data_IF_593422769504
#
_entry.id   IF_593422769504
#
_cell.length_a   1.000
_cell.length_b   1.000
_cell.length_c   1.000
_cell.angle_alpha   90.00
_cell.angle_beta   90.00
_cell.angle_gamma   90.00
#
_symmetry.space_group_name_H-M   'P 1'
#
loop_
_entity.id
_entity.type
_entity.pdbx_description
1 polymer ?
#
# COMPACT_ATOMS: atom_id res chain seq x y z
N UNK A 1 10.10 -25.28 22.56
CA UNK A 1 8.69 -24.26 21.96
C UNK A 1 8.42 -24.30 20.69
N UNK A 2 7.64 -24.50 19.74
CA UNK A 2 7.48 -24.96 18.51
C UNK A 2 7.27 -23.23 18.42
N UNK A 3 7.87 -22.64 17.71
CA UNK A 3 7.81 -21.24 17.38
C UNK A 3 6.84 -20.30 16.40
N UNK A 4 5.52 -19.93 17.17
CA UNK A 4 4.91 -19.60 15.58
C UNK A 4 5.37 -18.67 14.48
N UNK A 5 5.42 -19.65 13.47
CA UNK A 5 5.44 -18.97 12.40
C UNK A 5 4.54 -18.27 11.29
N UNK A 6 5.13 -16.80 10.41
CA UNK A 6 3.92 -16.23 9.83
C UNK A 6 4.97 -16.56 8.13
N UNK A 7 4.32 -16.55 7.25
CA UNK A 7 4.63 -16.07 6.20
C UNK A 7 4.30 -14.28 5.45
N UNK A 8 4.92 -13.59 5.11
CA UNK A 8 4.56 -12.55 5.19
C UNK A 8 5.04 -12.05 3.13
N UNK A 9 4.00 -12.60 2.32
CA UNK A 9 4.12 -11.87 1.19
C UNK A 9 3.82 -10.42 0.69
N UNK A 10 4.67 -9.72 -0.16
CA UNK A 10 5.06 -8.25 -0.33
C UNK A 10 5.67 -7.93 0.72
N UNK A 11 6.88 -8.56 1.26
CA UNK A 11 7.70 -8.29 3.05
C UNK A 11 8.56 -7.40 2.49
N UNK A 12 8.78 -6.75 1.05
CA UNK A 12 9.68 -5.66 0.65
C UNK A 12 8.59 -3.76 0.43
N UNK A 13 7.30 -4.07 0.54
CA UNK A 13 6.50 -3.02 0.40
C UNK A 13 6.66 -2.54 1.38
N UNK A 14 5.88 -1.25 1.54
CA UNK A 14 5.72 0.02 2.50
C UNK A 14 4.86 -0.85 3.74
N UNK A 15 4.03 -1.58 3.49
CA UNK A 15 2.64 -1.90 4.13
C UNK A 15 3.53 -3.01 4.89
N UNK A 16 4.26 -3.89 3.80
CA UNK A 16 5.02 -5.11 4.36
C UNK A 16 6.20 -5.41 5.13
N UNK A 17 6.83 -4.41 5.07
CA UNK A 17 8.38 -3.90 6.07
C UNK A 17 7.63 -3.68 7.46
N UNK A 18 6.57 -2.66 7.40
CA UNK A 18 6.12 -2.99 8.98
C UNK A 18 5.52 -3.88 9.53
N UNK A 19 4.71 -5.16 8.59
CA UNK A 19 4.31 -6.32 9.02
C UNK A 19 5.41 -7.25 9.48
N UNK A 20 6.34 -7.35 8.83
CA UNK A 20 7.24 -8.13 9.40
C UNK A 20 8.63 -7.40 10.71
N UNK A 21 8.31 -6.03 10.73
CA UNK A 21 8.58 -5.67 12.15
C UNK A 21 7.98 -5.92 13.32
N UNK A 22 6.66 -6.10 13.04
CA UNK A 22 5.29 -6.10 13.97
C UNK A 22 5.41 -7.48 14.39
N UNK A 23 5.78 -8.44 13.66
CA UNK A 23 5.73 -9.97 14.25
C UNK A 23 7.12 -10.41 14.60
N UNK A 24 8.11 -9.82 13.90
CA UNK A 24 9.39 -9.89 14.87
C UNK A 24 9.54 -9.59 16.05
N UNK A 25 8.61 -8.12 16.21
CA UNK A 25 8.85 -7.36 18.18
C UNK A 25 7.84 -8.84 18.68
N UNK A 26 6.80 -9.40 18.17
CA UNK A 26 5.50 -10.27 18.79
C UNK A 26 6.98 -11.63 18.84
N UNK A 27 7.73 -11.38 18.84
CA UNK A 27 8.56 -13.04 18.84
C UNK A 27 8.21 -14.00 17.85
N UNK A 28 7.39 -14.45 16.89
CA UNK A 28 7.28 -14.89 15.77
C UNK A 28 8.60 -14.99 14.64
N UNK A 29 8.54 -16.13 14.64
CA UNK A 29 9.39 -16.70 13.09
C UNK A 29 8.72 -15.75 11.92
N UNK A 30 9.57 -15.08 11.43
CA UNK A 30 9.01 -14.54 10.31
C UNK A 30 9.97 -14.94 9.17
N UNK A 31 9.09 -15.47 8.48
CA UNK A 31 9.39 -16.03 6.85
C UNK A 31 8.94 -14.77 6.15
N UNK A 32 9.79 -14.12 5.29
CA UNK A 32 9.57 -13.06 4.14
C UNK A 32 9.77 -13.73 2.65
N UNK A 33 8.67 -13.73 2.27
CA UNK A 33 8.67 -13.98 0.89
C UNK A 33 9.03 -13.03 -0.15
N UNK A 34 10.37 -13.02 -0.62
CA UNK A 34 10.98 -12.07 -1.74
C UNK A 34 11.67 -12.71 -3.09
N UNK A 35 11.53 -11.67 -3.83
CA UNK A 35 11.81 -12.14 -5.33
C UNK A 35 13.34 -12.42 -5.21
N UNK A 36 14.05 -11.32 -4.80
CA UNK A 36 15.53 -11.34 -4.69
C UNK A 36 16.20 -11.22 -3.14
N UNK A 37 16.50 -11.99 -2.49
CA UNK A 37 17.33 -11.64 -0.69
C UNK A 37 17.91 -10.91 -0.71
N UNK A 38 19.05 -11.11 -1.89
CA UNK A 38 20.24 -9.91 -1.52
C UNK A 38 19.93 -8.69 -1.65
N UNK A 39 18.77 -8.52 -2.10
CA UNK A 39 18.58 -6.74 -2.78
C UNK A 39 17.64 -6.86 -1.51
N UNK A 40 16.53 -7.56 -0.64
CA UNK A 40 15.89 -7.33 0.26
C UNK A 40 16.89 -7.59 1.41
N UNK A 41 17.82 -7.90 1.53
CA UNK A 41 18.55 -7.71 2.48
C UNK A 41 19.41 -6.30 2.30
N UNK A 42 19.88 -5.97 1.12
CA UNK A 42 20.53 -4.27 1.05
C UNK A 42 19.77 -3.08 1.07
N UNK A 43 18.42 -3.89 0.96
CA UNK A 43 17.23 -2.76 1.34
C UNK A 43 17.00 -2.56 2.87
N UNK A 44 17.27 -2.98 3.70
CA UNK A 44 17.43 -3.01 5.04
C UNK A 44 15.91 -4.17 5.70
N UNK A 45 15.58 -4.79 4.57
CA UNK A 45 14.75 -5.64 5.69
C UNK A 45 15.36 -6.81 6.56
N UNK A 46 14.61 -6.65 7.48
CA UNK A 46 15.03 -7.67 8.66
C UNK A 46 14.03 -8.48 9.10
N UNK A 47 14.48 -9.99 8.26
CA UNK A 47 13.33 -10.67 8.76
C UNK A 47 14.35 -11.83 9.53
N UNK A 48 12.97 -13.02 10.19
CA UNK A 48 13.81 -14.07 10.84
C UNK A 48 14.54 -15.01 9.65
N UNK A 49 13.67 -15.21 8.65
CA UNK A 49 13.94 -16.01 7.26
C UNK A 49 13.68 -14.87 5.88
N UNK A 50 14.54 -14.83 4.94
CA UNK A 50 14.20 -14.22 3.65
C UNK A 50 14.03 -15.65 2.45
N UNK A 51 13.14 -16.51 2.14
CA UNK A 51 12.82 -17.01 1.43
C UNK A 51 12.86 -16.39 0.27
N UNK A 52 13.45 -16.80 -0.86
CA UNK A 52 13.52 -16.87 -2.31
C UNK A 52 12.61 -17.28 -3.04
N UNK A 53 11.53 -16.35 -3.27
CA UNK A 53 10.48 -17.05 -4.26
C UNK A 53 9.67 -16.20 -5.34
N UNK A 54 8.86 -16.26 -6.50
CA UNK A 54 8.11 -15.71 -6.83
C UNK A 54 6.84 -15.82 -6.95
N UNK A 55 6.02 -15.32 -6.55
CA UNK A 55 4.64 -15.98 -6.11
C UNK A 55 3.73 -16.01 -7.40
N UNK A 56 4.29 -15.17 -8.73
CA UNK A 56 3.36 -15.28 -9.83
C UNK A 56 3.73 -16.35 -10.74
N UNK A 57 4.98 -17.43 -9.78
CA UNK A 57 5.39 -19.03 -10.42
C UNK A 57 5.41 -19.40 -9.32
N UNK A 58 4.46 -20.79 -9.28
CA UNK A 58 4.10 -21.60 -8.33
C UNK A 58 5.42 -22.57 -8.30
N UNK A 59 6.02 -22.65 -8.74
CA UNK A 59 7.20 -23.69 -9.00
C UNK A 59 8.85 -23.14 -7.95
N UNK A 60 8.30 -21.99 -7.90
CA UNK A 60 9.56 -21.14 -6.48
C UNK A 60 8.93 -21.37 -5.62
N UNK A 61 7.75 -21.79 -5.16
CA UNK A 61 7.64 -21.59 -3.83
C UNK A 61 7.23 -23.04 -3.39
N UNK A 62 8.08 -24.08 -3.80
CA UNK A 62 8.11 -25.10 -2.69
C UNK A 62 8.99 -24.98 -1.52
N UNK A 63 7.85 -25.65 -0.73
CA UNK A 63 8.56 -25.27 0.61
C UNK A 63 8.63 -23.90 1.19
N UNK A 64 7.86 -22.39 0.88
CA UNK A 64 7.66 -21.70 1.30
C UNK A 64 6.21 -21.94 2.10
N UNK A 65 5.73 -22.86 2.91
CA UNK A 65 4.76 -22.91 3.71
C UNK A 65 4.89 -23.76 4.72
N UNK A 66 6.36 -24.13 4.59
CA UNK A 66 6.83 -25.59 5.87
C UNK A 66 6.40 -25.10 7.43
N UNK A 67 5.77 -25.69 7.45
CA UNK A 67 5.87 -24.92 9.28
C UNK A 67 5.15 -23.25 9.59
N UNK A 68 4.53 -23.02 8.75
CA UNK A 68 3.42 -21.59 8.24
C UNK A 68 2.48 -21.88 9.21
N UNK A 69 2.00 -21.23 10.00
CA UNK A 69 0.85 -21.49 10.60
C UNK A 69 -0.12 -20.01 10.27
N UNK A 70 0.66 -18.73 9.61
CA UNK A 70 -0.59 -17.85 9.26
C UNK A 70 0.01 -17.26 7.95
N UNK A 71 -0.62 -16.64 6.87
CA UNK A 71 0.00 -16.15 5.62
C UNK A 71 -0.54 -14.85 6.26
N UNK A 72 0.16 -13.96 5.44
CA UNK A 72 -0.01 -12.37 5.18
C UNK A 72 0.01 -12.10 3.90
N UNK A 73 -0.67 -11.49 3.28
CA UNK A 73 -0.48 -11.15 2.16
C UNK A 73 -0.74 -9.72 1.97
N UNK A 74 0.68 -8.83 1.80
CA UNK A 74 0.37 -7.21 1.10
C UNK A 74 0.68 -7.28 -0.55
N UNK A 75 0.57 -8.63 -1.69
CA UNK A 75 0.54 -8.82 -2.34
C UNK A 75 -0.54 -7.80 -3.43
N UNK A 76 -0.05 -6.80 -4.07
CA UNK A 76 -0.81 -6.52 -5.33
C UNK A 76 0.69 -4.85 -5.74
N UNK A 77 -0.05 -4.20 -7.17
CA UNK A 77 0.88 -3.63 -7.69
C UNK A 77 0.29 -2.02 -7.75
N UNK A 78 0.47 -1.11 -7.32
CA UNK A 78 -0.37 -0.02 -7.89
C UNK A 78 0.02 0.59 -9.35
N UNK A 79 1.49 0.44 -9.25
CA UNK A 79 1.70 0.94 -10.73
C UNK A 79 2.80 -0.58 -11.38
N UNK A 80 2.21 -0.74 -12.71
CA UNK A 80 2.49 -2.00 -13.34
C UNK A 80 4.26 -1.48 -14.14
N UNK A 81 5.06 -1.85 -13.64
CA UNK A 81 6.33 -1.84 -14.17
C UNK A 81 6.91 -3.13 -14.91
N UNK A 82 6.46 -4.15 -14.27
CA UNK A 82 7.33 -5.03 -14.61
C UNK A 82 6.30 -6.55 -15.55
N UNK A 83 5.77 -5.51 -16.70
CA UNK A 83 4.88 -6.12 -17.66
C UNK A 83 3.73 -7.26 -17.04
N UNK A 84 3.38 -7.11 -15.80
CA UNK A 84 2.56 -7.99 -15.13
C UNK A 84 1.47 -7.10 -15.31
N UNK A 85 -0.04 -8.04 -15.18
CA UNK A 85 -1.49 -7.62 -15.05
C UNK A 85 -1.67 -7.46 -13.98
N UNK A 86 -2.76 -6.47 -13.15
CA UNK A 86 -3.48 -6.90 -11.60
C UNK A 86 -3.65 -8.26 -11.65
N UNK A 87 -4.20 -8.91 -13.10
CA UNK A 87 -4.87 -9.86 -12.89
C UNK A 87 -3.61 -11.37 -12.03
N UNK A 88 -2.77 -11.10 -12.86
CA UNK A 88 -1.20 -11.79 -12.52
C UNK A 88 -0.70 -11.77 -11.06
N UNK A 89 -0.38 -10.44 -10.24
CA UNK A 89 -0.54 -9.88 -8.89
C UNK A 89 -1.31 -10.54 -8.33
N UNK A 90 -2.52 -9.18 -7.90
CA UNK A 90 -3.28 -9.16 -7.54
C UNK A 90 -4.35 -10.14 -7.12
N UNK A 91 -4.74 -11.09 -8.32
CA UNK A 91 -5.44 -12.26 -8.47
C UNK A 91 -4.68 -13.51 -8.10
N UNK A 92 -3.57 -13.96 -9.10
CA UNK A 92 -2.78 -15.26 -9.81
C UNK A 92 -1.94 -15.61 -8.31
N UNK A 93 -0.76 -14.52 -8.37
CA UNK A 93 0.43 -14.64 -7.18
C UNK A 93 -0.65 -15.16 -5.90
N UNK A 94 -1.56 -14.45 -5.43
CA UNK A 94 -2.07 -14.79 -3.94
C UNK A 94 -2.99 -15.96 -4.48
N UNK A 95 -3.70 -16.32 -5.30
CA UNK A 95 -4.18 -17.69 -5.57
C UNK A 95 -3.08 -18.71 -5.63
N UNK A 96 -2.26 -18.28 -6.00
CA UNK A 96 -1.06 -19.63 -5.93
C UNK A 96 -0.72 -19.71 -4.36
N UNK A 97 -0.44 -18.78 -3.25
CA UNK A 97 -0.17 -18.82 -2.02
C UNK A 97 -1.21 -19.33 -1.47
N UNK A 98 -2.69 -19.49 -1.65
CA UNK A 98 -3.76 -19.55 -1.35
C UNK A 98 -3.57 -21.22 -1.44
N UNK A 99 -3.40 -21.70 -2.28
CA UNK A 99 -3.25 -22.96 -2.90
C UNK A 99 -2.27 -23.81 -2.01
N UNK A 100 -0.76 -23.09 -1.73
CA UNK A 100 -0.10 -24.00 -0.98
C UNK A 100 -0.53 -23.93 0.42
N UNK A 101 -0.99 -23.29 1.00
CA UNK A 101 -1.09 -22.81 2.04
C UNK A 101 -2.46 -23.75 2.63
N UNK A 102 -3.17 -23.60 1.70
CA UNK A 102 -4.21 -25.23 1.69
C UNK A 102 -3.32 -26.66 2.33
N UNK A 103 -2.56 -26.43 1.23
CA UNK A 103 -2.18 -27.93 0.38
C UNK A 103 -1.18 -28.48 2.46
N UNK A 104 -0.39 -27.29 3.21
CA UNK A 104 0.63 -27.29 3.67
C UNK A 104 -0.68 -27.27 5.19
N UNK A 105 -1.61 -27.17 5.14
CA UNK A 105 -2.99 -26.84 6.38
C UNK A 105 -2.45 -25.39 6.82
N UNK A 106 -2.32 -24.53 6.45
CA UNK A 106 -1.58 -23.30 7.37
C UNK A 106 -3.07 -22.71 7.54
N UNK A 107 -3.21 -22.46 9.36
CA UNK A 107 -4.28 -22.27 9.86
C UNK A 107 -4.99 -20.99 9.59
N UNK A 108 -4.64 -19.84 9.00
CA UNK A 108 -5.35 -18.74 8.76
C UNK A 108 -4.27 -17.81 7.67
N UNK A 109 -5.48 -17.05 6.84
CA UNK A 109 -4.58 -16.31 5.41
C UNK A 109 -5.50 -14.93 5.94
N UNK A 110 -4.60 -14.05 6.19
CA UNK A 110 -5.08 -12.40 5.94
C UNK A 110 -4.43 -11.56 4.85
N UNK A 111 -5.36 -10.94 4.05
CA UNK A 111 -5.40 -10.30 2.88
C UNK A 111 -5.65 -8.78 3.13
N UNK A 112 -4.86 -7.86 2.58
CA UNK A 112 -5.29 -6.40 2.05
C UNK A 112 -5.74 -6.19 0.76
N UNK A 113 -6.95 -6.27 1.08
CA UNK A 113 -8.06 -5.18 0.05
C UNK A 113 -7.81 -3.81 -0.15
N UNK A 114 -8.78 -2.52 -0.57
CA UNK A 114 -9.37 -1.82 0.08
C UNK A 114 -10.50 -1.24 -0.06
N UNK A 115 -10.79 -0.58 0.91
CA UNK A 115 -12.07 -0.17 1.47
C UNK A 115 -12.84 0.49 0.18
N UNK A 116 -14.63 0.38 0.46
CA UNK A 116 -15.17 0.57 -0.48
C UNK A 116 -15.25 -0.30 -2.06
N UNK A 117 -14.07 -1.41 -1.90
CA UNK A 117 -14.06 -2.47 -3.75
C UNK A 117 -15.11 -2.45 -4.15
N UNK A 118 -16.60 -2.46 -3.34
CA UNK A 118 -17.91 -2.76 -4.02
C UNK A 118 -18.46 -1.64 -5.13
N UNK A 119 -17.80 -0.43 -4.71
CA UNK A 119 -18.58 0.57 -5.45
C UNK A 119 -17.17 1.12 -6.35
N UNK A 120 -16.20 0.10 -6.72
CA UNK A 120 -15.04 0.23 -7.73
C UNK A 120 -14.72 -1.12 -8.55
N UNK A 121 -15.11 -1.39 -8.52
CA UNK A 121 -15.48 -2.76 -9.72
C UNK A 121 -15.09 -2.85 -10.88
N UNK A 122 -15.57 -2.06 -11.12
CA UNK A 122 -15.51 -1.50 -12.70
C UNK A 122 -13.73 -1.20 -13.24
N UNK A 123 -12.78 -0.54 -11.94
CA UNK A 123 -11.49 -0.38 -11.63
C UNK A 123 -10.46 -1.93 -12.01
N UNK A 124 -9.97 -2.13 -12.69
CA UNK A 124 -9.21 -3.78 -12.69
C UNK A 124 -8.40 -3.69 -11.67
N UNK A 125 -7.70 -2.85 -10.75
CA UNK A 125 -6.96 -3.46 -9.63
C UNK A 125 -7.91 -3.73 -8.79
N UNK A 126 -9.11 -3.17 -8.60
CA UNK A 126 -10.26 -3.49 -7.83
C UNK A 126 -10.63 -4.78 -7.94
N UNK A 127 -10.79 -4.96 -9.29
CA UNK A 127 -12.01 -6.17 -9.50
C UNK A 127 -11.03 -7.31 -9.49
N UNK A 128 -9.32 -7.23 -9.72
CA UNK A 128 -8.60 -8.30 -9.75
C UNK A 128 -8.48 -8.81 -8.00
N UNK A 129 -8.53 -7.73 -7.47
CA UNK A 129 -8.49 -8.15 -5.51
C UNK A 129 -9.66 -8.89 -5.10
N UNK A 130 -10.79 -7.87 -5.59
CA UNK A 130 -12.16 -8.49 -5.36
C UNK A 130 -12.68 -10.35 -5.72
N UNK A 131 -11.63 -10.34 -6.80
CA UNK A 131 -11.80 -12.03 -7.28
C UNK A 131 -10.84 -12.93 -6.36
N UNK A 132 -10.16 -11.97 -5.76
CA UNK A 132 -8.90 -13.29 -4.66
C UNK A 132 -9.63 -13.23 -3.70
N UNK A 133 -10.24 -12.35 -2.78
CA UNK A 133 -11.58 -12.43 -1.95
C UNK A 133 -12.40 -12.99 -1.88
N UNK A 134 -12.99 -12.73 -2.88
CA UNK A 134 -13.82 -14.26 -2.61
C UNK A 134 -13.55 -15.73 -2.76
N UNK A 135 -12.37 -16.05 -3.89
CA UNK A 135 -11.97 -17.02 -4.16
C UNK A 135 -11.09 -17.68 -2.51
N UNK A 136 -10.57 -16.88 -1.59
CA UNK A 136 -10.20 -16.73 -0.28
C UNK A 136 -11.69 -17.20 0.64
N UNK A 137 -12.76 -16.10 0.39
CA UNK A 137 -14.10 -16.85 0.98
C UNK A 137 -14.65 -17.83 0.73
N UNK A 138 -14.34 -18.42 -0.59
CA UNK A 138 -15.10 -19.94 -0.67
C UNK A 138 -13.81 -20.84 -0.21
N UNK A 139 -12.67 -21.09 -0.10
CA UNK A 139 -12.14 -21.85 0.72
C UNK A 139 -12.70 -21.89 2.42
N UNK A 140 -11.45 -23.25 2.72
CA UNK A 140 -12.08 -23.35 3.70
C UNK A 140 -10.99 -22.93 4.76
N UNK A 141 -9.92 -21.82 4.56
CA UNK A 141 -9.31 -21.52 5.00
C UNK A 141 -9.82 -20.78 6.68
N UNK A 142 -9.27 -20.37 7.50
CA UNK A 142 -9.80 -19.13 8.12
C UNK A 142 -9.23 -17.98 7.60
N UNK A 143 -9.91 -16.93 7.14
CA UNK A 143 -9.57 -15.79 6.41
C UNK A 143 -9.95 -14.49 7.07
N UNK A 144 -8.90 -13.50 6.82
CA UNK A 144 -8.85 -11.99 7.78
C UNK A 144 -8.77 -10.85 6.53
N UNK A 145 -10.22 -10.31 5.84
CA UNK A 145 -9.83 -8.89 5.30
C UNK A 145 -9.20 -7.90 5.50
N UNK A 146 -8.28 -7.34 5.01
CA UNK A 146 -8.40 -5.87 5.50
C UNK A 146 -8.26 -4.96 4.82
N UNK A 147 -9.49 -3.92 4.74
CA UNK A 147 -9.20 -2.99 3.78
C UNK A 147 -9.37 -1.40 4.01
N UNK A 148 -7.83 -0.80 4.10
CA UNK A 148 -7.86 0.22 4.46
C UNK A 148 -8.01 1.51 4.04
N UNK A 149 -8.16 2.38 4.28
CA UNK A 149 -9.09 3.99 3.72
C UNK A 149 -8.00 4.39 2.92
N UNK A 150 -7.07 4.35 2.89
CA UNK A 150 -5.89 4.88 2.07
C UNK A 150 -4.06 4.83 3.26
N UNK A 151 -2.77 4.66 2.55
CA UNK A 151 -2.10 4.72 3.50
C UNK A 151 -1.64 6.01 3.41
N UNK A 152 -0.42 6.50 4.53
CA UNK A 152 0.20 7.94 4.43
C UNK A 152 1.20 7.63 2.97
N UNK A 153 1.67 6.86 3.17
CA UNK A 153 2.68 6.80 1.73
C UNK A 153 1.98 7.11 0.53
N UNK A 154 0.92 7.01 0.10
CA UNK A 154 -0.18 7.40 -1.08
C UNK A 154 -0.47 8.71 -0.71
N UNK A 155 -0.44 9.39 0.35
CA UNK A 155 -0.74 11.20 0.28
C UNK A 155 0.70 12.26 0.28
N UNK A 156 1.48 11.20 -0.26
CA UNK A 156 2.78 11.98 -1.18
C UNK A 156 2.42 13.19 -2.30
N UNK A 157 1.23 12.64 -3.02
CA UNK A 157 1.15 13.20 -3.91
C UNK A 157 0.60 14.30 -3.67
N UNK A 158 -0.11 14.32 -2.84
CA UNK A 158 -0.47 16.09 -2.47
C UNK A 158 0.42 17.10 -1.96
N UNK A 159 1.57 16.50 -1.28
CA UNK A 159 2.82 17.13 -1.18
C UNK A 159 3.14 17.29 -1.97
N UNK A 160 4.04 16.57 -3.21
CA UNK A 160 4.25 17.03 -4.47
C UNK A 160 4.17 17.76 -5.21
N UNK A 161 2.62 17.98 -4.91
CA UNK A 161 1.69 18.95 -5.53
C UNK A 161 1.68 20.18 -5.08
N UNK A 162 1.70 20.25 -3.95
CA UNK A 162 1.27 21.58 -2.71
C UNK A 162 3.68 21.99 -2.97
N UNK A 163 4.26 21.18 -3.22
CA UNK A 163 6.13 21.75 -3.41
C UNK A 163 5.71 22.14 -5.25
N UNK A 164 4.72 21.93 -6.46
CA UNK A 164 5.02 23.14 -7.69
C UNK A 164 3.85 23.74 -7.37
N UNK A 165 3.71 24.17 -6.17
CA UNK A 165 2.56 25.59 -5.82
C UNK A 165 1.52 25.62 -5.95
N UNK A 166 0.26 23.90 -6.24
CA UNK A 166 -0.64 24.37 -6.58
C UNK A 166 -1.10 22.79 -6.21
N UNK A 167 -2.03 22.89 -5.22
CA UNK A 167 -2.99 21.09 -5.54
C UNK A 167 -4.54 21.61 -6.18
N UNK A 168 -4.77 20.79 -7.22
CA UNK A 168 -5.86 20.57 -7.90
C UNK A 168 -7.00 19.38 -6.93
N UNK A 169 -8.07 19.84 -6.70
CA UNK A 169 -9.40 19.05 -6.45
C UNK A 169 -10.14 18.54 -7.48
N UNK A 170 -10.60 17.61 -7.67
CA UNK A 170 -12.13 17.65 -8.28
C UNK A 170 -13.35 17.59 -7.66
N UNK A 171 -14.13 18.62 -7.96
CA UNK A 171 -15.66 19.10 -7.09
C UNK A 171 -15.23 19.78 -5.93
N UNK A 172 -16.13 19.95 -4.78
CA UNK A 172 -15.75 20.96 -3.54
C UNK A 172 -14.69 20.36 -2.71
N UNK A 173 -14.19 19.53 -3.09
CA UNK A 173 -12.93 18.69 -2.10
C UNK A 173 -12.96 18.58 -0.76
N UNK A 174 -14.75 18.80 -0.59
CA UNK A 174 -15.48 17.77 1.17
C UNK A 174 -15.44 16.78 1.09
N UNK A 175 -15.04 15.41 -0.04
CA UNK A 175 -15.32 14.01 0.27
C UNK A 175 -13.96 14.26 1.19
N UNK A 176 -14.17 13.12 2.25
CA UNK A 176 -13.59 12.51 3.57
C UNK A 176 -12.75 11.36 3.21
N UNK A 177 -11.50 11.49 3.56
CA UNK A 177 -11.02 10.11 3.85
C UNK A 177 -9.74 10.06 5.38
N UNK A 178 -9.78 9.20 5.51
CA UNK A 178 -9.10 9.01 6.85
C UNK A 178 -7.61 8.10 6.73
N UNK A 179 -6.36 8.18 6.00
CA UNK A 179 -5.46 7.60 5.68
C UNK A 179 -4.57 6.53 6.77
N UNK A 180 -3.82 5.96 7.19
CA UNK A 180 -3.54 5.28 8.18
C UNK A 180 -1.80 5.39 8.04
N UNK A 181 -1.09 5.23 8.82
CA UNK A 181 0.37 4.97 8.82
C UNK A 181 0.41 3.42 8.69
N UNK A 182 1.36 3.34 8.11
CA UNK A 182 2.03 1.94 7.99
C UNK A 182 2.06 0.83 9.14
N UNK A 183 3.08 1.37 10.06
CA UNK A 183 3.08 0.78 11.47
C UNK A 183 1.71 0.42 12.43
N UNK A 184 1.23 1.41 12.69
CA UNK A 184 -0.38 1.58 12.75
C UNK A 184 -1.21 0.50 12.24
N UNK A 185 -1.25 0.42 11.02
CA UNK A 185 -1.76 -0.76 10.12
C UNK A 185 -1.23 -2.16 10.74
N UNK A 186 -0.05 -1.99 10.69
CA UNK A 186 0.31 -3.46 10.97
C UNK A 186 0.14 -4.52 12.72
N UNK A 187 0.09 -3.53 13.45
CA UNK A 187 -0.84 -3.42 14.43
C UNK A 187 -1.93 -3.90 14.57
N UNK A 188 -2.90 -2.88 14.07
CA UNK A 188 -4.10 -3.28 13.44
C UNK A 188 -4.65 -4.87 13.12
N UNK A 189 -3.03 -5.02 11.92
CA UNK A 189 -3.27 -6.61 11.34
C UNK A 189 -3.84 -7.24 12.36
N UNK A 190 -2.36 -7.27 12.71
CA UNK A 190 -2.22 -8.22 14.38
C UNK A 190 -3.21 -8.37 15.39
N UNK A 191 -3.78 -7.25 15.60
CA UNK A 191 -5.36 -7.34 16.32
C UNK A 191 -6.45 -8.25 15.90
N UNK A 192 -6.59 -7.68 14.63
CA UNK A 192 -7.49 -8.40 14.01
C UNK A 192 -7.65 -9.57 13.41
N UNK A 193 -6.14 -10.22 13.41
CA UNK A 193 -5.72 -11.74 13.63
C UNK A 193 -5.79 -12.74 14.66
N UNK A 194 -5.75 -11.65 15.90
CA UNK A 194 -6.01 -12.47 17.03
C UNK A 194 -7.54 -12.56 17.34
N UNK A 195 -8.22 -11.72 16.81
CA UNK A 195 -9.51 -11.43 17.20
C UNK A 195 -10.13 -12.44 16.89
N UNK A 196 -9.52 -12.92 15.71
CA UNK A 196 -10.51 -13.90 14.79
C UNK A 196 -11.50 -13.04 13.68
N UNK A 197 -11.10 -12.10 13.59
CA UNK A 197 -11.92 -11.22 12.52
C UNK A 197 -11.87 -11.43 11.15
N UNK A 198 -13.13 -11.58 10.35
CA UNK A 198 -13.17 -11.98 9.19
C UNK A 198 -13.19 -10.83 8.07
N UNK A 199 -13.89 -9.87 8.26
CA UNK A 199 -13.73 -8.43 7.59
C UNK A 199 -13.43 -7.27 8.39
N UNK A 200 -12.20 -6.09 8.23
CA UNK A 200 -11.62 -5.09 8.91
C UNK A 200 -12.04 -3.76 8.08
N UNK A 201 -12.71 -2.57 7.85
CA UNK A 201 -12.26 -1.95 7.48
C UNK A 201 -11.91 -0.64 8.36
N UNK A 202 -10.54 -0.52 7.66
CA UNK A 202 -9.03 0.40 8.39
C UNK A 202 -9.46 1.62 7.88
N UNK A 203 -9.16 2.88 8.91
CA UNK A 203 -8.63 3.95 8.92
C UNK A 203 -8.12 4.65 9.96
N UNK A 204 -7.02 5.74 9.81
CA UNK A 204 -6.19 6.26 10.59
C UNK A 204 -7.29 7.00 11.69
N UNK A 205 -6.53 7.63 12.53
CA UNK A 205 -7.39 8.46 13.81
C UNK A 205 -8.05 9.69 13.21
N UNK A 206 -7.53 10.14 12.43
CA UNK A 206 -8.05 11.39 11.69
C UNK A 206 -8.62 11.24 10.68
N UNK A 207 -10.05 11.81 10.31
CA UNK A 207 -10.94 12.17 9.03
C UNK A 207 -10.52 13.34 8.81
N UNK A 208 -10.02 13.51 7.35
CA UNK A 208 -9.67 14.61 6.67
C UNK A 208 -10.69 14.84 5.27
N UNK A 209 -11.59 15.99 5.19
CA UNK A 209 -11.56 16.63 3.99
C UNK A 209 -10.61 16.55 3.29
N UNK A 210 -10.46 16.21 1.56
CA UNK A 210 -9.39 16.53 0.63
C UNK A 210 -9.01 18.11 0.67
N UNK A 211 -10.07 19.37 0.89
CA UNK A 211 -9.28 20.36 1.33
C UNK A 211 -8.08 20.89 2.42
N UNK A 212 -8.71 19.60 3.76
CA UNK A 212 -7.66 19.89 4.89
C UNK A 212 -6.39 19.15 4.41
N UNK A 213 -6.22 17.90 3.39
CA UNK A 213 -5.35 17.19 3.50
C UNK A 213 -4.62 17.66 2.56
N UNK A 214 -5.19 18.98 1.52
CA UNK A 214 -4.40 19.92 0.64
C UNK A 214 -3.63 20.66 1.64
N UNK A 215 -4.32 21.51 2.77
CA UNK A 215 -4.14 22.50 3.46
C UNK A 215 -2.84 22.15 4.17
N UNK A 216 -2.81 20.62 4.58
CA UNK A 216 -1.76 19.98 5.73
C UNK A 216 -0.37 20.05 4.57
N UNK A 217 -0.65 19.50 3.63
CA UNK A 217 0.68 19.58 2.70
C UNK A 217 1.26 20.96 2.43
N UNK A 218 0.38 22.10 2.03
CA UNK A 218 1.27 23.24 2.42
C UNK A 218 1.78 23.59 3.79
N UNK A 219 1.12 23.07 4.40
CA UNK A 219 1.37 23.75 6.14
C UNK A 219 2.83 23.16 6.23
N UNK A 220 3.09 21.44 6.02
CA UNK A 220 4.51 21.11 6.04
C UNK A 220 5.19 21.34 5.67
N UNK A 221 5.37 22.82 4.05
CA UNK A 221 5.97 23.29 3.27
C UNK A 221 6.07 24.60 4.08
N UNK A 222 5.33 25.37 5.15
CA UNK A 222 5.13 26.81 5.15
C UNK A 222 4.92 27.18 3.99
N UNK A 223 3.88 27.13 3.36
CA UNK A 223 4.18 27.73 1.81
C UNK A 223 2.33 28.30 2.28
N UNK A 224 1.87 29.41 1.53
CA UNK A 224 0.09 29.64 1.82
C UNK A 224 -0.96 28.69 0.97
N UNK A 225 -1.65 27.84 1.02
CA UNK A 225 -2.12 26.93 0.61
C UNK A 225 -2.91 27.59 -0.79
N UNK A 226 -2.28 27.09 -1.98
CA UNK A 226 -3.29 27.20 -3.37
C UNK A 226 -3.71 26.37 -3.93
N UNK A 227 -5.49 26.36 -3.51
CA UNK A 227 -6.13 25.06 -4.10
C UNK A 227 -7.04 25.46 -5.12
N UNK A 228 -6.98 24.60 -6.12
CA UNK A 228 -8.16 25.01 -7.41
C UNK A 228 -8.71 23.60 -7.84
N UNK A 229 -10.04 23.97 -7.36
CA UNK A 229 -11.01 23.01 -7.58
C UNK A 229 -11.46 23.31 -9.33
N UNK A 230 -11.71 21.82 -9.63
CA UNK A 230 -11.93 21.26 -11.16
C UNK A 230 -13.36 20.63 -11.27
N UNK A 231 -14.13 21.19 -12.16
CA UNK A 231 -15.41 20.23 -11.84
C UNK A 231 -15.22 19.20 -11.95
N UNK A 232 -15.91 18.23 -11.68
CA UNK A 232 -16.00 16.71 -11.42
C UNK A 232 -16.20 16.08 -12.58
N UNK A 233 -17.19 16.58 -13.77
CA UNK A 233 -17.10 16.38 -15.00
C UNK A 233 -15.96 16.26 -15.44
N UNK A 234 -14.35 16.60 -15.28
CA UNK A 234 -12.93 16.19 -15.83
C UNK A 234 -12.57 15.06 -14.98
N UNK A 235 -12.83 14.57 -13.93
CA UNK A 235 -12.41 13.51 -13.41
C UNK A 235 -13.20 12.25 -13.91
N UNK A 236 -15.07 12.83 -14.35
CA UNK A 236 -15.23 11.60 -14.66
C UNK A 236 -15.42 11.36 -15.94
N UNK A 237 -15.22 12.21 -17.08
CA UNK A 237 -14.54 12.32 -18.21
C UNK A 237 -13.31 11.50 -18.45
N UNK A 238 -12.50 11.70 -17.83
CA UNK A 238 -10.64 11.34 -17.29
C UNK A 238 -10.90 9.63 -17.17
N UNK A 239 -11.81 8.98 -16.43
CA UNK A 239 -12.36 7.80 -15.93
C UNK A 239 -12.85 7.36 -17.09
N UNK A 240 -13.57 7.90 -18.26
CA UNK A 240 -14.09 7.07 -19.41
C UNK A 240 -12.84 7.51 -20.52
N UNK A 241 -12.22 7.94 -20.58
CA UNK A 241 -11.53 8.37 -21.88
C UNK A 241 -10.30 7.48 -21.65
N UNK A 242 -9.39 7.83 -20.44
CA UNK A 242 -8.23 6.93 -20.18
C UNK A 242 -8.00 5.93 -20.71
N UNK A 243 -8.90 4.89 -20.53
CA UNK A 243 -8.77 3.53 -21.22
C UNK A 243 -8.37 3.55 -22.47
N UNK A 244 -8.83 4.09 -23.23
CA UNK A 244 -8.56 4.24 -24.66
C UNK A 244 -7.49 4.94 -25.05
N UNK A 245 -7.49 6.06 -24.71
CA UNK A 245 -5.62 6.59 -24.79
C UNK A 245 -4.70 6.40 -24.60
N UNK A 246 -4.59 5.52 -23.26
CA UNK A 246 -2.98 5.37 -22.51
C UNK A 246 -2.71 4.21 -22.42
N UNK A 247 -1.64 3.61 -22.29
CA UNK A 247 -1.27 1.93 -22.22
C UNK A 247 -1.77 1.56 -20.49
N UNK A 248 -2.20 0.86 -20.05
CA UNK A 248 -3.03 -0.04 -18.79
C UNK A 248 -2.31 0.44 -17.69
N UNK A 249 -0.53 0.29 -18.14
CA UNK A 249 0.96 0.88 -16.46
C UNK A 249 0.17 2.23 -16.40
N UNK A 250 -0.48 2.95 -17.38
CA UNK A 250 -0.80 4.69 -16.95
C UNK A 250 -2.03 4.46 -16.38
N UNK A 251 -2.99 4.24 -17.13
CA UNK A 251 -4.32 4.83 -16.75
C UNK A 251 -4.95 4.01 -15.51
N UNK A 252 -4.06 2.23 -15.49
CA UNK A 252 -4.49 1.34 -14.92
C UNK A 252 -4.63 2.04 -13.00
N UNK A 253 -3.01 2.49 -12.88
CA UNK A 253 -3.24 3.71 -11.75
C UNK A 253 -4.18 4.56 -11.49
N UNK A 254 -4.94 5.34 -12.17
CA UNK A 254 -4.77 6.76 -12.58
C UNK A 254 -6.81 6.27 -12.51
N UNK A 255 -7.24 5.03 -12.64
CA UNK A 255 -8.38 4.70 -12.84
C UNK A 255 -8.88 4.57 -11.02
N UNK A 256 -7.89 3.70 -10.17
CA UNK A 256 -8.11 3.77 -8.75
C UNK A 256 -7.95 4.85 -8.10
N UNK A 257 -6.97 6.04 -8.70
CA UNK A 257 -6.96 6.69 -7.36
C UNK A 257 -8.40 7.92 -7.94
N UNK A 258 -8.14 8.19 -8.72
CA UNK A 258 -9.52 8.86 -9.51
C UNK A 258 -10.82 8.30 -8.80
N UNK A 259 -11.05 7.37 -8.98
CA UNK A 259 -12.42 6.21 -8.28
C UNK A 259 -12.61 6.67 -6.76
N UNK A 260 -11.21 6.84 -5.98
CA UNK A 260 -11.27 6.67 -4.64
C UNK A 260 -11.42 8.40 -4.33
N UNK A 261 -10.94 9.19 -5.05
CA UNK A 261 -10.79 10.65 -5.05
C UNK A 261 -12.27 10.84 -5.24
N UNK A 262 -13.26 10.15 -5.24
CA UNK A 262 -14.54 10.63 -5.59
C UNK A 262 -15.72 9.96 -5.15
N UNK A 263 -15.30 9.75 -3.94
CA UNK A 263 -16.25 9.19 -2.79
C UNK A 263 -15.89 9.19 -1.44
N UNK A 264 -15.90 9.05 -0.60
CA UNK A 264 -15.52 9.24 0.84
C UNK A 264 -15.06 8.16 1.06
N UNK A 265 -13.57 8.04 1.79
CA UNK A 265 -12.82 6.55 1.87
C UNK A 265 -12.63 7.01 3.14
N UNK A 266 -13.83 6.23 4.27
CA UNK A 266 -13.48 6.41 5.85
C UNK A 266 -13.91 5.04 6.49
N UNK A 267 -12.67 4.92 6.81
CA UNK A 267 -12.85 3.75 7.50
C UNK A 267 -13.06 3.51 9.17
N UNK A 268 -13.07 2.51 10.09
CA UNK A 268 -13.15 2.49 11.29
C UNK A 268 -11.78 3.22 11.70
N UNK A 269 -11.47 4.15 12.65
CA UNK A 269 -10.47 4.56 13.05
C UNK A 269 -9.32 3.72 14.37
N UNK A 270 -8.62 4.13 13.76
CA UNK A 270 -7.21 3.43 14.40
C UNK A 270 -6.14 4.22 14.70
N UNK A 271 -5.39 3.78 15.49
CA UNK A 271 -3.83 4.30 15.72
C UNK A 271 -3.71 5.46 16.30
N UNK A 272 -2.57 6.09 16.40
CA UNK A 272 -2.42 7.69 16.58
C UNK A 272 -1.77 8.80 15.99
N UNK A 273 -1.06 7.80 14.78
CA UNK A 273 -0.40 9.28 13.69
C UNK A 273 -1.32 9.51 13.00
N UNK A 274 -0.59 10.92 13.14
CA UNK A 274 -1.27 11.87 12.03
C UNK A 274 -0.53 12.31 10.65
N UNK A 275 -1.36 12.74 9.64
CA UNK A 275 -0.65 12.59 8.97
C UNK A 275 0.07 14.34 8.39
N UNK A 276 -0.31 15.05 8.87
CA UNK A 276 0.84 16.18 9.27
C UNK A 276 1.85 16.52 9.52
N UNK A 277 2.53 14.93 10.83
CA UNK A 277 3.24 14.21 11.44
C UNK A 277 4.29 13.69 10.49
N UNK A 278 3.12 12.86 9.68
CA UNK A 278 4.19 12.40 8.02
C UNK A 278 4.34 12.95 6.95
N UNK A 279 3.85 14.08 6.96
CA UNK A 279 4.36 14.83 5.74
C UNK A 279 5.99 15.93 6.35
N UNK A 280 5.85 16.40 7.53
CA UNK A 280 6.31 17.33 8.00
C UNK A 280 7.93 16.11 8.13
N UNK A 281 8.06 14.89 8.44
CA UNK A 281 8.97 13.70 8.20
C UNK A 281 9.40 13.82 6.40
N UNK A 282 8.67 13.79 5.71
CA UNK A 282 8.76 13.91 4.09
C UNK A 282 9.76 14.74 3.94
N UNK A 283 8.98 16.20 4.14
CA UNK A 283 10.12 17.24 4.37
C UNK A 283 11.25 17.60 4.56
N UNK A 284 11.56 16.88 5.87
CA UNK A 284 12.74 16.72 6.26
C UNK A 284 13.79 15.98 5.99
N UNK A 285 13.41 14.72 5.51
CA UNK A 285 14.02 13.76 4.62
C UNK A 285 14.65 14.34 3.18
N UNK A 286 13.72 14.53 2.69
CA UNK A 286 13.89 15.49 1.50
C UNK A 286 14.91 16.74 1.39
N UNK A 287 15.29 17.65 2.56
CA UNK A 287 16.19 18.66 3.43
C UNK A 287 17.30 18.20 3.19
N UNK A 288 17.34 16.89 4.09
CA UNK A 288 18.87 15.93 4.52
C UNK A 288 19.22 15.40 3.39
N UNK A 289 18.64 15.07 2.08
CA UNK A 289 18.92 14.62 1.23
C UNK A 289 19.38 15.57 0.07
N UNK A 290 19.12 16.32 0.27
CA UNK A 290 19.82 17.56 -0.33
C UNK A 290 20.64 18.65 0.10
N UNK A 291 20.80 18.75 1.11
CA UNK A 291 22.08 18.85 2.28
C UNK A 291 23.38 18.31 1.88
N UNK A 292 23.13 16.82 1.96
CA UNK A 292 23.82 15.49 2.01
C UNK A 292 24.70 15.60 0.28
N UNK A 293 24.19 16.56 -0.65
CA UNK A 293 24.55 16.33 -1.85
C UNK A 293 25.98 16.75 -1.73
N UNK A 294 27.03 16.38 -2.21
CA UNK A 294 28.34 17.29 -2.70
C UNK A 294 28.03 18.50 -3.51
N UNK A 295 28.51 19.77 -3.31
CA UNK A 295 28.70 20.72 -4.24
C UNK A 295 29.49 20.54 -5.11
N UNK A 296 29.02 20.40 -6.07
CA UNK A 296 30.05 20.09 -7.54
C UNK A 296 30.63 21.60 -7.19
N UNK A 297 32.25 21.59 -7.20
CA UNK A 297 33.13 22.70 -6.95
C UNK A 297 32.87 23.03 -8.30
N UNK A 298 32.74 24.83 -8.26
CA UNK A 298 32.67 24.97 -9.87
C UNK A 298 34.45 24.90 -10.14
N UNK A 299 34.73 24.27 -11.69
CA UNK A 299 36.33 24.21 -11.86
C UNK A 299 36.29 26.15 -11.74
N UNK A 300 37.62 26.69 -11.08
CA UNK A 300 37.93 27.84 -11.68
C UNK A 300 38.28 28.16 -12.99
N UNK A 301 37.70 29.09 -13.50
CA UNK A 301 37.94 29.81 -14.71
C UNK A 301 39.84 29.78 -15.27
N UNK A 302 40.24 29.24 -15.67
CA UNK A 302 41.78 29.40 -16.19
C UNK A 302 41.37 30.60 -17.11
N UNK A 303 42.12 32.15 -16.30
CA UNK A 303 42.18 33.05 -17.18
C UNK A 303 43.65 32.71 -17.91
N UNK A 304 43.36 32.88 -19.37
CA UNK A 304 44.08 33.05 -20.14
C UNK A 304 43.93 34.02 -21.04
#
# INVERSE_FOLDING_TARGET
>A
MNTTTVLVAGATGYLGRHIVKQYMSMGWHVRALVRNADAARKSGLDATELFEGEATNPLTLCGAMDGVNLVISTLGITRQRDGLSYWDVDYQANANLLTDALAAKVERFAYVHVLNAYRMQEVPLVAAKQAFVDRLHASPIKSTVIAPSGFFSDMGDFLNMAESGRVFLFGSGNLELNPIDGADLAEVIASAIWDGRDYVPVGGPETLTQNELAAAAFKALSKPAKITHLPDIFRRGALKVLPYVTPSAVHGPALFFLSALGMNMVGTSYGSKHVSEHFADLVRSKQEKADAKPQTLLKPQSLT
#
